data_IF_592150987348
#
_entry.id   IF_592150987348
#
_cell.length_a   1.000
_cell.length_b   1.000
_cell.length_c   1.000
_cell.angle_alpha   90.00
_cell.angle_beta   90.00
_cell.angle_gamma   90.00
#
_symmetry.space_group_name_H-M   'P 1'
#
loop_
_entity.id
_entity.type
_entity.pdbx_description
1 polymer ?
#
# COMPACT_ATOMS: atom_id res chain seq x y z
N UNK A 1 15.87 -6.98 -14.11
CA UNK A 1 14.38 -7.98 -13.63
C UNK A 1 14.22 -8.14 -12.37
N UNK A 2 13.41 -6.68 -11.72
CA UNK A 2 12.78 -6.82 -10.20
C UNK A 2 12.05 -7.68 -9.93
N UNK A 3 11.62 -8.07 -9.01
CA UNK A 3 10.85 -8.64 -8.61
C UNK A 3 9.91 -7.63 -7.71
N UNK A 4 9.13 -7.02 -7.69
CA UNK A 4 8.05 -6.12 -7.22
C UNK A 4 6.98 -6.46 -6.38
N UNK A 5 6.65 -6.48 -5.27
CA UNK A 5 5.46 -7.35 -4.08
C UNK A 5 4.96 -5.35 -4.11
N UNK A 6 3.62 -5.66 -4.73
CA UNK A 6 2.15 -4.56 -4.22
C UNK A 6 1.27 -4.96 -3.01
N UNK A 7 1.42 -4.72 -2.56
CA UNK A 7 0.55 -4.51 -0.66
C UNK A 7 -0.27 -3.81 -1.03
N UNK A 8 -2.45 -4.22 -1.37
CA UNK A 8 -3.30 -3.50 -1.35
C UNK A 8 -3.56 -3.08 -3.09
N UNK A 9 -3.63 -4.63 -4.49
CA UNK A 9 -3.14 -4.02 -5.52
C UNK A 9 -4.49 -3.73 -5.96
N UNK A 10 -5.45 -4.07 -5.23
CA UNK A 10 -6.74 -3.39 -5.85
C UNK A 10 -7.40 -4.13 -6.92
N UNK A 11 -7.72 -3.06 -8.10
CA UNK A 11 -8.14 -3.77 -9.10
C UNK A 11 -7.23 -4.23 -10.14
N UNK A 12 -5.76 -4.40 -9.92
CA UNK A 12 -4.94 -4.52 -10.23
C UNK A 12 -4.19 -3.64 -11.26
N UNK A 13 -4.35 -2.52 -11.83
CA UNK A 13 -4.09 -1.27 -12.08
C UNK A 13 -2.35 -1.00 -12.24
N UNK A 14 -2.15 -0.65 -11.30
CA UNK A 14 -0.38 -0.60 -10.72
C UNK A 14 0.44 -1.66 -11.35
N UNK A 15 -0.14 -3.24 -10.79
CA UNK A 15 0.72 -4.52 -11.37
C UNK A 15 0.65 -4.19 -13.04
N UNK A 16 -0.44 -3.96 -13.72
CA UNK A 16 -0.44 -4.36 -14.85
C UNK A 16 0.24 -3.19 -15.59
N UNK A 17 0.36 -2.31 -14.63
CA UNK A 17 1.02 -0.87 -15.43
C UNK A 17 2.57 -1.24 -15.47
N UNK A 18 3.35 -1.65 -13.97
CA UNK A 18 4.35 -1.80 -13.89
C UNK A 18 4.83 -2.94 -14.91
N UNK A 19 4.41 -4.04 -14.76
CA UNK A 19 4.43 -5.35 -15.62
C UNK A 19 4.84 -4.68 -17.28
N UNK A 20 3.79 -3.92 -17.60
CA UNK A 20 3.68 -3.60 -19.22
C UNK A 20 4.70 -2.66 -19.23
N UNK A 21 5.25 -1.37 -19.01
CA UNK A 21 5.88 -0.09 -19.14
C UNK A 21 6.94 -0.57 -18.51
N UNK A 22 7.51 -1.03 -17.26
CA UNK A 22 9.02 -1.70 -17.13
C UNK A 22 9.21 -2.95 -16.90
N UNK A 23 8.73 -4.61 -17.42
CA UNK A 23 9.05 -4.90 -17.82
C UNK A 23 9.26 -6.24 -16.16
N UNK A 24 8.98 -5.33 -15.02
CA UNK A 24 9.27 -5.92 -13.92
C UNK A 24 8.17 -7.22 -13.75
N UNK A 25 8.78 -8.30 -12.67
CA UNK A 25 7.68 -9.71 -11.97
C UNK A 25 6.50 -8.61 -10.91
N UNK A 26 5.98 -9.10 -10.91
CA UNK A 26 5.13 -8.00 -10.17
C UNK A 26 4.46 -9.70 -9.01
N UNK A 27 4.24 -9.19 -8.15
CA UNK A 27 3.38 -9.98 -6.67
C UNK A 27 2.46 -9.06 -6.13
N UNK A 28 1.44 -9.37 -5.99
CA UNK A 28 0.11 -7.93 -6.28
C UNK A 28 -0.93 -8.93 -5.23
N UNK A 29 -1.53 -8.38 -3.78
CA UNK A 29 -2.22 -8.96 -3.28
C UNK A 29 -3.29 -7.96 -2.68
N UNK A 30 -4.54 -8.65 -2.95
CA UNK A 30 -5.88 -8.27 -2.30
C UNK A 30 -6.91 -9.17 -1.27
N UNK A 31 -7.53 -8.76 -0.42
CA UNK A 31 -8.42 -9.41 0.35
C UNK A 31 -10.11 -9.72 -0.01
N UNK A 32 -10.52 -8.64 -1.03
CA UNK A 32 -11.71 -8.42 -1.45
C UNK A 32 -11.67 -9.38 -2.64
N UNK A 33 -12.99 -10.31 -3.01
CA UNK A 33 -13.19 -11.27 -3.84
C UNK A 33 -13.36 -9.88 -5.01
N UNK A 34 -14.12 -9.69 -5.08
CA UNK A 34 -14.23 -8.58 -6.02
C UNK A 34 -13.54 -7.95 -6.77
N UNK A 35 -12.18 -7.27 -6.44
CA UNK A 35 -10.99 -6.70 -6.53
C UNK A 35 -10.51 -7.87 -6.91
N UNK A 36 -9.97 -9.44 -6.59
CA UNK A 36 -9.22 -10.26 -7.17
C UNK A 36 -10.22 -10.96 -8.56
N UNK A 37 -11.06 -11.15 -8.18
CA UNK A 37 -11.83 -11.62 -9.98
C UNK A 37 -11.45 -10.68 -10.95
N UNK A 38 -11.90 -9.53 -10.50
CA UNK A 38 -11.59 -8.42 -11.89
C UNK A 38 -9.84 -8.15 -12.22
N UNK A 39 -9.13 -8.09 -11.34
CA UNK A 39 -7.71 -7.95 -11.63
C UNK A 39 -6.87 -9.24 -12.02
N UNK A 40 -7.25 -10.33 -11.61
CA UNK A 40 -7.51 -11.97 -12.39
C UNK A 40 -8.03 -11.72 -14.44
N UNK A 41 -9.16 -11.22 -14.26
CA UNK A 41 -9.62 -10.97 -15.53
C UNK A 41 -8.54 -10.03 -16.31
N UNK A 42 -8.35 -8.65 -15.52
CA UNK A 42 -7.43 -7.47 -16.56
C UNK A 42 -6.25 -8.03 -16.75
N UNK A 43 -6.00 -8.98 -15.67
CA UNK A 43 -4.02 -9.60 -15.89
C UNK A 43 -4.23 -10.39 -17.02
N UNK A 44 -5.31 -11.40 -17.28
CA UNK A 44 -5.33 -12.25 -18.50
C UNK A 44 -5.52 -11.91 -19.68
N UNK A 45 -6.50 -10.60 -19.61
CA UNK A 45 -6.96 -9.92 -20.82
C UNK A 45 -5.21 -8.84 -21.76
N UNK A 46 -4.70 -8.74 -20.27
CA UNK A 46 -3.38 -8.18 -20.87
C UNK A 46 -2.54 -8.80 -21.48
N UNK A 47 -2.65 -10.04 -21.45
CA UNK A 47 -1.37 -11.08 -21.27
C UNK A 47 -0.45 -11.20 -20.76
N UNK A 48 -0.27 -10.62 -19.21
CA UNK A 48 0.86 -10.51 -18.54
C UNK A 48 0.77 -11.36 -17.25
N UNK A 49 -0.39 -12.54 -17.37
CA UNK A 49 -0.25 -14.03 -16.64
C UNK A 49 1.17 -14.50 -16.21
N UNK A 50 1.93 -14.11 -16.91
CA UNK A 50 3.14 -14.52 -16.71
C UNK A 50 4.32 -14.01 -15.99
N UNK A 51 3.83 -13.11 -16.10
CA UNK A 51 5.09 -11.52 -14.99
C UNK A 51 4.28 -11.10 -13.52
N UNK A 52 2.73 -11.39 -13.93
CA UNK A 52 2.45 -10.91 -12.53
C UNK A 52 1.48 -12.10 -11.66
N UNK A 53 1.80 -12.08 -10.26
CA UNK A 53 1.16 -13.24 -9.60
C UNK A 53 0.13 -12.66 -8.53
N UNK A 54 -1.29 -12.97 -8.77
CA UNK A 54 -1.74 -12.19 -7.96
C UNK A 54 -2.47 -13.35 -6.98
N UNK A 55 -2.31 -12.53 -5.83
CA UNK A 55 -2.81 -13.24 -4.29
C UNK A 55 -3.93 -12.69 -3.92
N UNK A 56 -4.95 -13.27 -3.49
CA UNK A 56 -6.15 -13.32 -2.07
C UNK A 56 -5.28 -13.85 -1.01
N UNK A 57 -4.51 -13.24 -0.30
CA UNK A 57 -4.01 -12.79 0.80
C UNK A 57 -3.63 -11.48 1.67
N UNK A 58 -4.00 -11.45 2.93
CA UNK A 58 -3.74 -10.81 4.34
C UNK A 58 -1.72 -10.69 3.86
N UNK A 59 -2.00 -9.35 3.57
CA UNK A 59 -0.61 -9.30 3.93
C UNK A 59 0.30 -9.18 4.93
N UNK A 60 -0.11 -9.71 6.15
CA UNK A 60 0.27 -10.10 7.48
C UNK A 60 0.60 -11.68 7.21
N UNK A 61 0.32 -12.65 6.12
CA UNK A 61 0.72 -13.89 6.14
C UNK A 61 1.46 -14.04 4.16
N UNK A 62 2.10 -13.03 3.91
CA UNK A 62 2.70 -12.79 2.88
C UNK A 62 4.08 -13.24 3.41
N UNK A 63 4.79 -14.17 2.52
CA UNK A 63 6.46 -14.54 2.67
C UNK A 63 6.99 -14.24 1.31
N UNK A 64 8.56 -14.55 1.53
CA UNK A 64 9.24 -14.30 0.50
C UNK A 64 10.36 -13.31 0.42
N UNK A 65 10.90 -12.54 -0.57
CA UNK A 65 11.86 -11.43 -0.35
C UNK A 65 12.02 -10.85 -2.10
N UNK A 66 11.99 -9.69 -1.95
CA UNK A 66 11.21 -8.73 -3.24
C UNK A 66 12.43 -7.67 -3.03
N UNK A 67 12.94 -7.43 -4.12
CA UNK A 67 13.41 -5.80 -4.66
C UNK A 67 13.28 -4.94 -4.45
N UNK A 68 11.54 -4.41 -4.98
CA UNK A 68 11.26 -3.63 -4.10
C UNK A 68 9.63 -4.03 -3.17
N UNK A 69 9.06 -3.10 -2.73
CA UNK A 69 7.92 -2.84 -2.50
C UNK A 69 6.81 -1.56 -2.44
N UNK A 70 5.68 -2.12 -2.94
CA UNK A 70 4.56 -0.79 -3.29
C UNK A 70 3.64 -0.76 -2.28
N UNK A 71 2.89 0.06 -2.10
CA UNK A 71 1.98 0.05 -1.22
C UNK A 71 1.61 1.70 -1.28
N UNK A 72 -0.17 1.80 -2.25
CA UNK A 72 -0.77 2.86 -2.46
C UNK A 72 -1.82 2.87 -1.70
N UNK A 73 -2.36 3.63 -1.23
CA UNK A 73 -3.55 4.02 -0.25
C UNK A 73 -4.46 3.11 0.69
N UNK A 74 -3.38 2.11 1.51
CA UNK A 74 -3.59 0.98 2.11
C UNK A 74 -3.53 0.69 2.89
N UNK A 75 -2.45 1.75 3.98
CA UNK A 75 -1.81 1.90 5.51
C UNK A 75 -3.33 2.39 6.11
N UNK A 76 -4.18 3.17 5.33
CA UNK A 76 -5.05 3.98 6.26
C UNK A 76 -6.15 2.94 6.86
N UNK A 77 -6.44 1.88 5.99
CA UNK A 77 -7.09 0.57 6.40
C UNK A 77 -6.29 -0.25 7.30
N UNK A 78 -5.34 -0.09 7.90
CA UNK A 78 -4.45 -1.30 8.54
C UNK A 78 -5.09 -0.87 10.17
N UNK A 79 -4.99 0.78 10.46
CA UNK A 79 -5.78 1.24 11.89
C UNK A 79 -4.06 1.51 12.74
N UNK A 80 -4.15 2.56 13.48
CA UNK A 80 -2.73 3.38 13.93
C UNK A 80 -2.25 2.11 14.98
N UNK A 81 -2.99 0.78 15.82
CA UNK A 81 -2.38 -0.16 16.24
C UNK A 81 -1.78 -1.13 15.85
N UNK A 82 -1.59 -0.93 14.34
CA UNK A 82 -0.95 -2.38 13.37
C UNK A 82 0.05 -1.47 12.51
N UNK A 83 0.47 -0.40 12.92
CA UNK A 83 1.46 0.34 12.22
C UNK A 83 2.74 -0.20 12.11
N UNK A 84 2.80 -0.62 13.75
CA UNK A 84 4.32 -0.97 13.83
C UNK A 84 4.37 -2.99 12.82
N UNK A 85 3.42 -3.60 13.57
CA UNK A 85 3.10 -4.73 12.24
C UNK A 85 3.27 -4.53 11.08
N UNK A 86 3.09 -3.33 10.47
CA UNK A 86 2.73 -3.10 8.88
C UNK A 86 4.10 -2.59 8.55
N UNK A 87 5.03 -2.49 9.21
CA UNK A 87 6.54 -1.42 8.61
C UNK A 87 7.28 -3.02 9.09
N UNK A 88 6.96 -3.78 9.93
CA UNK A 88 7.96 -4.92 10.07
C UNK A 88 7.71 -5.94 8.82
N UNK A 89 6.34 -6.35 8.73
CA UNK A 89 6.35 -7.30 7.73
C UNK A 89 6.70 -6.34 6.58
N UNK A 90 6.49 -5.07 6.06
CA UNK A 90 7.03 -4.69 5.05
C UNK A 90 8.41 -5.15 4.82
N UNK A 91 9.41 -4.39 5.61
CA UNK A 91 10.90 -4.55 5.88
C UNK A 91 11.30 -6.07 5.73
N UNK A 92 10.41 -7.02 6.28
CA UNK A 92 10.91 -8.26 6.59
C UNK A 92 10.65 -9.22 4.84
N UNK A 93 9.72 -8.36 4.08
CA UNK A 93 9.49 -8.67 2.68
C UNK A 93 10.63 -8.01 1.61
N UNK A 94 10.95 -7.42 2.36
CA UNK A 94 12.30 -6.69 1.38
C UNK A 94 13.49 -7.33 1.35
N UNK A 95 14.63 -7.67 0.32
CA UNK A 95 15.77 -8.22 0.12
C UNK A 95 16.74 -6.78 0.89
N UNK A 96 18.20 -7.26 1.29
CA UNK A 96 18.72 -6.51 1.66
C UNK A 96 19.14 -5.09 0.49
N UNK A 97 19.09 -4.00 0.66
CA UNK A 97 19.07 -2.70 -0.08
C UNK A 97 18.00 -2.60 -1.00
N UNK A 98 16.38 -3.66 -0.37
CA UNK A 98 15.29 -3.29 -1.20
C UNK A 98 14.64 -2.08 -1.04
N UNK A 99 14.13 -1.55 -1.46
CA UNK A 99 13.57 -0.27 -1.50
C UNK A 99 11.82 -0.15 -1.42
N UNK A 100 11.12 0.36 -0.64
CA UNK A 100 9.47 0.86 -0.75
C UNK A 100 9.61 2.27 -0.66
N UNK A 101 8.44 1.82 -2.07
CA UNK A 101 7.29 3.34 -2.04
C UNK A 101 6.15 3.01 -1.29
N UNK A 102 5.56 4.28 -0.66
CA UNK A 102 4.26 4.10 0.60
C UNK A 102 3.81 5.59 0.07
N UNK A 103 2.77 5.13 -0.98
CA UNK A 103 1.64 6.59 -0.90
C UNK A 103 0.68 6.45 -0.38
N UNK A 104 0.14 7.38 0.58
CA UNK A 104 -0.87 7.96 2.16
C UNK A 104 -1.72 9.14 1.73
N UNK A 105 -2.85 9.36 2.09
CA UNK A 105 -3.31 10.01 2.82
C UNK A 105 -2.79 10.44 4.07
N UNK A 106 -2.34 11.45 4.36
CA UNK A 106 -2.12 11.84 6.17
C UNK A 106 -2.85 13.10 6.33
N UNK A 107 -2.66 12.97 7.83
CA UNK A 107 -2.81 13.46 8.58
C UNK A 107 -2.32 14.45 9.19
N UNK A 108 -1.96 15.86 9.92
CA UNK A 108 -1.35 17.02 10.20
C UNK A 108 -1.08 15.98 11.98
N UNK A 109 0.24 16.03 12.19
CA UNK A 109 0.86 15.12 13.70
C UNK A 109 0.06 15.89 14.73
N UNK A 110 -0.19 17.02 14.46
CA UNK A 110 -0.79 18.04 16.15
C UNK A 110 -2.10 17.32 16.33
N UNK A 111 -3.04 16.76 15.48
CA UNK A 111 -4.17 16.47 15.72
C UNK A 111 -4.58 14.39 15.66
N UNK A 112 -3.58 14.15 15.46
CA UNK A 112 -3.68 12.55 15.14
C UNK A 112 -3.64 12.00 16.64
N UNK A 113 -3.35 12.47 17.96
CA UNK A 113 -3.92 11.57 18.42
C UNK A 113 -5.52 11.55 19.41
N UNK A 114 -5.67 12.89 18.89
CA UNK A 114 -7.71 13.11 18.69
C UNK A 114 -8.17 12.12 17.85
N UNK A 115 -7.52 12.39 16.62
CA UNK A 115 -8.08 11.89 15.24
C UNK A 115 -8.41 9.98 15.66
N UNK A 116 -6.88 9.53 16.20
CA UNK A 116 -7.02 8.14 16.32
C UNK A 116 -7.94 7.76 17.33
N UNK A 117 -8.13 8.31 18.59
CA UNK A 117 -9.37 8.20 19.46
C UNK A 117 -11.20 8.51 18.82
N UNK A 118 -11.27 9.26 17.85
CA UNK A 118 -12.52 10.01 17.45
C UNK A 118 -13.39 8.74 16.71
N UNK A 119 -14.23 8.86 16.55
CA UNK A 119 -14.83 7.87 15.18
C UNK A 119 -15.79 9.02 14.89
N UNK A 120 -15.17 9.34 13.16
CA UNK A 120 -15.89 10.35 12.39
C UNK A 120 -16.83 9.63 11.53
N UNK A 121 -17.75 10.16 10.49
CA UNK A 121 -18.83 9.95 9.92
C UNK A 121 -17.38 8.88 8.88
N UNK A 122 -16.36 8.69 7.93
CA UNK A 122 -15.79 7.85 7.55
C UNK A 122 -15.25 6.76 7.95
N UNK A 123 -14.69 6.79 9.20
CA UNK A 123 -14.47 5.37 10.03
C UNK A 123 -15.51 4.96 10.91
N UNK A 124 -17.24 5.36 10.68
CA UNK A 124 -18.12 4.84 11.19
C UNK A 124 -18.43 4.29 9.94
N UNK A 125 -18.86 4.69 9.11
CA UNK A 125 -19.95 4.18 7.87
C UNK A 125 -19.15 4.21 6.17
N UNK A 126 -17.74 4.13 6.32
CA UNK A 126 -17.10 4.00 5.22
C UNK A 126 -16.31 3.18 4.94
N UNK A 127 -15.32 3.49 5.75
CA UNK A 127 -14.33 2.28 6.34
C UNK A 127 -14.11 2.22 8.02
N UNK A 128 -14.58 1.18 8.14
CA UNK A 128 -14.89 1.01 9.89
C UNK A 128 -13.36 0.53 10.09
N UNK A 129 -12.70 0.76 11.49
CA UNK A 129 -11.43 0.45 12.20
C UNK A 129 -10.22 1.31 11.33
N UNK A 130 -10.42 2.11 10.23
CA UNK A 130 -9.28 2.95 9.34
C UNK A 130 -9.17 3.88 10.15
N UNK A 131 -7.62 4.66 10.30
CA UNK A 131 -6.97 5.30 10.46
C UNK A 131 -6.01 6.42 9.92
N UNK A 132 -6.51 7.72 9.23
CA UNK A 132 -5.33 8.06 8.66
C UNK A 132 -4.30 8.05 9.20
N UNK A 133 -3.14 8.19 8.89
CA UNK A 133 -1.75 8.45 9.73
C UNK A 133 -1.26 9.45 9.54
N UNK A 134 -0.49 9.78 10.81
CA UNK A 134 0.73 10.91 10.58
C UNK A 134 2.36 10.78 10.54
N UNK A 135 2.97 11.86 9.46
CA UNK A 135 4.27 11.13 8.67
C UNK A 135 4.98 10.88 10.18
N UNK A 136 4.62 11.57 11.37
CA UNK A 136 5.42 11.33 12.68
C UNK A 136 5.05 9.94 13.11
N UNK A 137 3.80 9.23 13.11
CA UNK A 137 3.46 8.31 13.55
C UNK A 137 3.76 6.96 12.87
N UNK A 138 3.74 7.41 11.66
CA UNK A 138 4.57 6.22 10.44
C UNK A 138 6.03 6.16 10.44
N UNK A 139 6.39 7.16 10.56
CA UNK A 139 8.60 7.23 11.11
C UNK A 139 8.88 6.77 12.51
N UNK A 140 8.15 6.79 13.55
CA UNK A 140 8.11 6.67 14.69
C UNK A 140 8.31 4.57 14.86
N UNK A 141 7.18 4.41 14.13
CA UNK A 141 6.97 2.86 13.49
C UNK A 141 8.09 1.93 12.62
N UNK A 142 8.83 2.99 12.19
CA UNK A 142 9.78 2.58 11.10
C UNK A 142 10.69 2.54 12.33
N UNK A 143 10.72 3.52 12.66
CA UNK A 143 12.81 3.35 13.38
C UNK A 143 12.37 2.50 14.43
N UNK A 144 11.42 2.31 15.32
CA UNK A 144 11.28 1.54 16.10
C UNK A 144 11.41 -0.42 15.68
N UNK A 145 11.08 -0.61 14.92
CA UNK A 145 10.28 -1.71 14.18
C UNK A 145 11.19 -2.46 12.96
N UNK A 146 12.07 -1.83 12.28
CA UNK A 146 12.62 -1.72 11.01
C UNK A 146 14.20 -1.21 11.08
N UNK A 147 14.55 -1.64 10.06
CA UNK A 147 16.08 -0.92 9.28
C UNK A 147 15.83 0.03 8.32
N UNK A 148 14.92 0.25 7.66
CA UNK A 148 14.30 1.14 6.57
C UNK A 148 14.70 2.74 7.40
N UNK A 149 15.37 3.43 6.39
CA UNK A 149 15.33 4.61 6.35
C UNK A 149 14.64 5.20 5.37
N UNK A 150 14.17 7.10 5.77
CA UNK A 150 13.77 7.51 4.99
C UNK A 150 14.37 7.88 4.03
N UNK A 151 14.70 7.80 2.49
CA UNK A 151 15.12 8.55 1.36
C UNK A 151 14.49 9.53 1.02
N UNK A 152 12.91 9.73 0.35
CA UNK A 152 12.34 10.41 -0.24
C UNK A 152 10.72 10.92 0.80
N UNK A 153 11.08 12.18 0.82
CA UNK A 153 9.25 12.84 1.25
C UNK A 153 8.93 13.06 -0.21
N UNK A 154 7.64 13.44 -0.55
CA UNK A 154 6.92 14.24 -1.21
C UNK A 154 5.38 14.55 -1.23
N UNK A 155 4.74 15.96 -1.15
CA UNK A 155 3.67 16.27 -1.24
C UNK A 155 2.71 16.09 -2.24
N UNK A 156 2.31 15.50 -2.67
CA UNK A 156 1.34 15.11 -4.07
C UNK A 156 0.15 15.24 -3.83
N UNK A 157 -0.10 16.30 -2.67
CA UNK A 157 -1.85 17.00 -2.45
C UNK A 157 -2.06 17.52 -3.72
N UNK A 158 -1.55 18.98 -4.60
CA UNK A 158 -1.65 19.60 -6.01
C UNK A 158 -2.49 18.20 -6.71
N UNK A 159 -1.93 16.79 -6.85
CA UNK A 159 -1.90 16.24 -8.14
C UNK A 159 -3.22 15.78 -7.82
N UNK A 160 -3.50 15.75 -6.43
CA UNK A 160 -4.77 14.35 -5.86
C UNK A 160 -5.90 15.87 -6.33
N UNK A 161 -6.19 17.24 -6.53
CA UNK A 161 -7.35 18.04 -7.29
C UNK A 161 -7.62 17.38 -8.62
N UNK A 162 -6.80 16.88 -8.95
CA UNK A 162 -6.89 16.58 -10.40
C UNK A 162 -8.02 15.00 -10.28
N UNK A 163 -7.50 14.09 -9.57
CA UNK A 163 -7.73 13.07 -9.05
C UNK A 163 -9.21 12.91 -8.43
N UNK A 164 -9.17 13.93 -8.00
CA UNK A 164 -10.99 14.15 -7.50
C UNK A 164 -11.87 14.64 -8.80
N UNK A 165 -11.26 15.43 -9.46
CA UNK A 165 -12.11 16.09 -10.32
C UNK A 165 -12.41 15.04 -11.50
N UNK A 166 -11.46 14.25 -11.86
CA UNK A 166 -11.95 12.82 -12.91
C UNK A 166 -12.44 11.39 -11.99
N UNK A 167 -12.91 11.54 -10.91
CA UNK A 167 -13.39 10.85 -10.21
C UNK A 167 -15.38 11.50 -10.32
N UNK A 168 -15.70 13.11 -10.92
CA UNK A 168 -16.91 13.41 -10.26
C UNK A 168 -17.42 13.16 -11.92
#
# INVERSE_FOLDING_TARGET
>A
DDHVIEIGGGWGGFSIHAAKHYGCRMTTTTISDEQHALAEKRISTSGLSHRIRLLRKDYRHLGGRFDKLVSIEMIEAVGHQYLDTFFQICSSLLKPNGMMLLQSITIVDQVFDVHKRSVDFIKRYIFPGSCIPSIHAMMSSIVRKTDLKLFHLEDITPHYVRTLAEWR
#
